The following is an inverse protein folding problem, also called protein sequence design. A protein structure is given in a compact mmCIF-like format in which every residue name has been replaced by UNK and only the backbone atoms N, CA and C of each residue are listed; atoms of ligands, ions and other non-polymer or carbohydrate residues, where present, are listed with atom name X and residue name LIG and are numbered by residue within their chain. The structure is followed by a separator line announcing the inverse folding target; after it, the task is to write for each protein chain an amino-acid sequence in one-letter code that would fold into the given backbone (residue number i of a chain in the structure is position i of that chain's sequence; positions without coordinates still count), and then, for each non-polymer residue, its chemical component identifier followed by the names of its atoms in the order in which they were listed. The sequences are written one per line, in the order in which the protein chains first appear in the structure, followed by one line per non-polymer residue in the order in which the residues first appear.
data_IF_734948765552
#
_entry.id   IF_734948765552
#
_cell.length_a   1.000
_cell.length_b   1.000
_cell.length_c   1.000
_cell.angle_alpha   90.00
_cell.angle_beta   90.00
_cell.angle_gamma   90.00
#
_symmetry.space_group_name_H-M   'P 1'
#
loop_
_entity.id
_entity.type
_entity.pdbx_description
1 polymer ?
#
# COMPACT_ATOMS: atom_id res chain seq x y z
N UNK A 1 -21.38 -0.51 7.92
CA UNK A 1 -21.02 0.90 8.68
C UNK A 1 -19.14 0.60 8.55
N UNK A 2 -18.81 1.35 8.18
CA UNK A 2 -17.23 1.55 8.37
C UNK A 2 -16.56 2.42 9.30
N UNK A 3 -15.66 1.92 9.73
CA UNK A 3 -14.43 2.38 10.98
C UNK A 3 -14.25 3.84 10.32
N UNK A 4 -14.47 5.10 10.91
CA UNK A 4 -13.94 6.28 10.76
C UNK A 4 -12.87 6.69 10.95
N UNK A 5 -11.52 5.71 11.37
CA UNK A 5 -10.35 6.09 11.21
C UNK A 5 -10.25 5.54 9.57
N UNK A 6 -10.62 4.63 9.59
CA UNK A 6 -10.20 4.19 7.84
C UNK A 6 -10.99 4.77 6.58
N UNK A 7 -12.27 5.51 7.00
CA UNK A 7 -12.86 6.61 6.00
C UNK A 7 -11.68 8.15 6.33
N UNK A 8 -11.63 8.45 7.12
CA UNK A 8 -10.65 9.68 7.54
C UNK A 8 -9.13 9.81 6.60
N UNK A 9 -8.51 8.08 6.25
CA UNK A 9 -7.09 7.69 5.63
C UNK A 9 -7.63 7.85 4.82
N UNK A 10 -8.75 7.05 3.73
CA UNK A 10 -9.61 7.17 2.53
C UNK A 10 -9.53 8.69 2.27
N UNK A 11 -9.97 8.92 2.53
CA UNK A 11 -10.55 10.71 2.13
C UNK A 11 -9.52 11.72 2.39
N UNK A 12 -8.07 11.04 2.89
CA UNK A 12 -7.03 12.01 3.05
C UNK A 12 -6.13 11.81 1.90
N UNK A 13 -4.56 11.53 2.29
CA UNK A 13 -3.48 10.88 1.22
C UNK A 13 -3.48 9.79 0.71
N UNK A 14 -4.32 8.77 0.74
CA UNK A 14 -4.60 7.48 0.58
C UNK A 14 -4.27 7.18 -0.93
N UNK A 15 -4.90 8.30 -1.79
CA UNK A 15 -5.31 8.24 -3.17
C UNK A 15 -3.35 8.16 -3.55
N UNK A 16 -3.11 9.31 -3.11
CA UNK A 16 -1.80 9.15 -3.80
C UNK A 16 -0.72 8.46 -3.31
N UNK A 17 -0.97 8.23 -1.94
CA UNK A 17 -0.13 6.76 -1.62
C UNK A 17 -0.69 5.68 -2.73
N UNK A 18 -2.03 5.28 -3.04
CA UNK A 18 -2.34 3.97 -3.44
C UNK A 18 -1.68 4.54 -5.18
N UNK A 19 -1.70 5.41 -5.55
CA UNK A 19 -1.30 5.45 -7.05
C UNK A 19 0.37 5.67 -6.98
N UNK A 20 1.08 6.10 -5.88
CA UNK A 20 2.28 5.76 -6.02
C UNK A 20 2.87 4.00 -6.02
N UNK A 21 2.31 3.63 -4.48
CA UNK A 21 2.59 1.90 -4.55
C UNK A 21 2.23 0.75 -6.00
N UNK A 22 1.58 1.59 -6.88
CA UNK A 22 1.11 0.80 -7.88
C UNK A 22 2.48 1.07 -8.72
N UNK A 23 2.44 2.18 -8.89
CA UNK A 23 3.94 2.62 -9.97
C UNK A 23 5.25 1.98 -9.12
N UNK A 24 5.53 1.88 -7.90
CA UNK A 24 6.52 0.88 -7.36
C UNK A 24 6.89 -0.41 -7.54
N UNK A 25 5.40 -0.90 -7.77
CA UNK A 25 5.52 -2.11 -7.78
C UNK A 25 5.78 -2.50 -9.14
N UNK A 26 5.02 -2.12 -10.21
CA UNK A 26 5.55 -2.28 -11.90
C UNK A 26 6.85 -1.96 -12.11
N UNK A 27 7.57 -0.81 -11.51
CA UNK A 27 8.95 -0.80 -11.60
C UNK A 27 9.61 -2.00 -10.64
N UNK A 28 9.27 -2.39 -10.09
CA UNK A 28 10.24 -3.74 -9.19
C UNK A 28 10.91 -3.03 -8.17
N UNK A 29 10.07 -1.95 -7.46
CA UNK A 29 10.77 -1.33 -6.53
C UNK A 29 10.11 -1.52 -4.92
N UNK A 30 9.05 -1.92 -5.21
CA UNK A 30 8.09 -2.87 -3.75
C UNK A 30 8.73 -4.11 -3.29
N UNK A 31 9.96 -3.84 -2.99
CA UNK A 31 10.56 -5.32 -2.37
C UNK A 31 10.76 -5.04 -0.71
N UNK A 32 11.30 -6.16 0.26
CA UNK A 32 12.07 -5.64 1.38
C UNK A 32 12.81 -4.77 1.56
N UNK A 33 14.37 -5.11 0.58
CA UNK A 33 15.51 -4.55 0.26
C UNK A 33 15.61 -3.22 -0.16
N UNK A 34 14.48 -2.98 -1.21
CA UNK A 34 14.08 -1.44 -1.50
C UNK A 34 13.23 -0.78 -0.80
N UNK A 35 12.94 -1.54 0.51
CA UNK A 35 12.08 -0.66 1.23
C UNK A 35 12.10 0.67 1.99
N UNK A 36 13.39 1.13 2.66
CA UNK A 36 13.71 2.19 3.17
C UNK A 36 14.07 3.14 1.92
N UNK A 37 14.61 3.15 0.50
CA UNK A 37 14.68 3.86 -0.17
C UNK A 37 13.21 4.36 -0.72
N UNK A 38 12.21 3.37 -1.07
CA UNK A 38 11.09 3.40 -1.82
C UNK A 38 9.93 4.69 0.04
N UNK A 39 10.50 4.16 1.10
CA UNK A 39 9.79 5.02 1.98
C UNK A 39 10.09 6.31 1.69
N UNK A 40 11.35 6.58 1.68
CA UNK A 40 12.32 7.96 1.38
C UNK A 40 11.90 9.00 0.24
N UNK A 41 11.72 8.16 -0.70
CA UNK A 41 10.89 8.55 -1.88
C UNK A 41 9.52 8.94 -1.78
N UNK A 42 8.87 8.25 -1.40
CA UNK A 42 7.47 8.64 -1.16
C UNK A 42 7.22 9.50 0.04
N UNK A 43 8.47 9.99 1.04
CA UNK A 43 7.77 10.74 1.79
C UNK A 43 8.64 12.26 1.36
N UNK A 44 9.29 12.30 0.16
CA UNK A 44 9.73 13.47 0.07
C UNK A 44 8.65 13.83 -1.29
N UNK A 45 8.30 13.05 -2.03
CA UNK A 45 6.91 12.95 -3.23
C UNK A 45 5.56 13.48 -2.74
N UNK A 46 5.37 13.00 -1.32
CA UNK A 46 4.39 13.22 -1.02
C UNK A 46 3.88 14.11 0.45
N UNK A 47 5.15 14.71 0.91
CA UNK A 47 5.43 15.72 1.57
C UNK A 47 4.49 15.43 2.96
N UNK A 48 4.00 13.87 3.59
CA UNK A 48 3.56 13.45 4.30
C UNK A 48 4.49 13.38 5.78
N UNK A 49 5.64 13.05 5.53
CA UNK A 49 6.65 13.03 6.86
C UNK A 49 6.56 11.17 7.10
N UNK A 50 6.23 11.17 8.74
CA UNK A 50 5.27 10.77 9.68
C UNK A 50 3.88 9.98 9.68
N UNK A 51 3.05 10.95 8.71
CA UNK A 51 2.18 10.63 8.59
C UNK A 51 1.63 9.80 7.30
N UNK A 52 2.74 9.31 6.79
CA UNK A 52 3.18 8.58 5.69
C UNK A 52 2.62 6.99 5.73
N UNK A 53 2.74 6.71 6.68
CA UNK A 53 2.62 5.29 7.70
C UNK A 53 1.22 4.31 8.11
N UNK A 54 0.91 5.43 8.38
CA UNK A 54 -0.68 4.94 7.75
C UNK A 54 -1.26 4.48 7.14
N UNK A 55 -1.55 5.99 6.00
CA UNK A 55 -2.15 5.07 4.84
C UNK A 55 -1.49 4.09 4.03
N UNK A 56 0.03 3.99 4.13
CA UNK A 56 0.71 3.31 3.66
C UNK A 56 0.16 1.45 3.62
N UNK A 57 0.45 1.66 5.54
CA UNK A 57 -0.21 0.32 6.11
C UNK A 57 -1.31 0.15 5.49
N UNK A 58 -2.49 1.13 5.42
CA UNK A 58 -3.78 0.55 4.94
C UNK A 58 -3.80 0.07 3.67
N UNK A 59 -2.71 0.71 3.02
CA UNK A 59 -2.59 0.62 1.35
C UNK A 59 -2.20 -1.29 1.10
N UNK A 60 -0.96 -1.21 1.86
CA UNK A 60 -1.09 -2.43 1.82
C UNK A 60 -1.28 -3.92 2.32
N UNK A 61 -1.50 -3.48 3.69
CA UNK A 61 -2.12 -4.57 4.64
C UNK A 61 -3.59 -4.62 4.17
N UNK A 62 -4.66 -3.41 3.87
CA UNK A 62 -5.82 -3.41 4.45
C UNK A 62 -6.15 -3.54 5.96
N UNK A 63 -5.26 -3.12 7.41
CA UNK A 63 -5.59 -2.34 8.41
C UNK A 63 -4.87 -1.72 8.27
N UNK A 64 -4.97 -0.64 9.40
CA UNK A 64 -4.36 0.31 10.32
C UNK A 64 -3.37 0.35 11.26
N UNK A 65 -3.65 -1.12 11.58
CA UNK A 65 -2.38 -1.57 12.82
C UNK A 65 -1.97 -2.77 12.72
N UNK A 66 -0.86 -3.33 13.36
CA UNK A 66 0.11 -4.65 12.85
C UNK A 66 1.65 -4.77 12.91
N UNK A 67 2.34 -5.70 12.42
CA UNK A 67 3.45 -6.12 12.43
C UNK A 67 4.41 -4.88 11.54
N UNK A 68 5.48 -4.62 11.62
CA UNK A 68 6.40 -3.61 10.78
C UNK A 68 6.29 -4.58 9.01
N UNK A 69 6.04 -2.98 8.55
CA UNK A 69 5.73 -3.00 7.14
C UNK A 69 7.29 -3.59 6.33
N UNK A 70 8.29 -4.04 6.48
CA UNK A 70 9.23 -4.52 6.05
C UNK A 70 9.43 -6.14 6.00
N UNK A 71 8.95 -6.46 7.71
CA UNK A 71 8.63 -7.72 7.94
C UNK A 71 7.68 -8.07 7.03
N UNK A 72 6.55 -7.18 6.73
CA UNK A 72 5.40 -7.82 5.84
C UNK A 72 5.53 -8.19 4.40
N UNK A 73 6.27 -7.22 3.85
CA UNK A 73 6.74 -7.40 2.37
C UNK A 73 7.80 -8.39 2.36
N UNK A 74 8.66 -8.80 3.26
CA UNK A 74 9.70 -10.10 2.78
C UNK A 74 8.87 -11.25 3.02
N UNK A 75 7.60 -11.27 4.08
CA UNK A 75 6.72 -12.58 4.03
C UNK A 75 5.96 -12.51 2.66
N UNK A 76 5.40 -11.51 2.30
CA UNK A 76 5.40 -11.66 0.86
C UNK A 76 6.00 -11.72 -0.09
N UNK A 77 7.19 -11.69 0.06
CA UNK A 77 8.04 -12.42 -1.25
C UNK A 77 8.71 -13.62 -0.79
N UNK A 78 8.51 -14.14 0.31
CA UNK A 78 8.80 -15.82 0.45
C UNK A 78 7.54 -16.22 0.09
N UNK A 79 6.28 -15.54 0.42
CA UNK A 79 4.81 -16.50 -0.63
C UNK A 79 4.97 -16.85 -1.99
N UNK A 80 5.36 -15.35 -2.84
CA UNK A 80 5.66 -15.16 -4.39
C UNK A 80 6.65 -16.35 -4.60
N UNK A 81 7.92 -16.59 -3.50
CA UNK A 81 8.89 -18.00 -3.67
C UNK A 81 8.31 -18.79 -3.74
N UNK A 82 6.86 -19.41 -3.45
CA UNK A 82 6.35 -20.68 -2.99
C UNK A 82 6.11 -21.14 -1.90
N UNK A 83 6.21 -20.55 -0.84
CA UNK A 83 5.92 -20.99 0.85
C UNK A 83 4.90 -21.75 0.90
N UNK A 84 4.83 -22.72 1.71
CA UNK A 84 4.00 -23.69 1.51
C UNK A 84 2.68 -23.05 2.41
N UNK A 85 2.69 -21.66 2.99
CA UNK A 85 1.50 -21.14 4.28
C UNK A 85 0.63 -20.34 3.58
N UNK A 86 -0.12 -20.86 2.27
CA UNK A 86 -0.80 -20.18 1.43
C UNK A 86 -1.82 -20.38 1.63
N UNK A 87 -2.48 -19.90 2.92
CA UNK A 87 -4.01 -19.45 4.01
C UNK A 87 -4.70 -18.41 4.13
N UNK A 88 -3.78 -17.19 3.82
CA UNK A 88 -4.50 -15.87 5.10
C UNK A 88 -3.81 -14.57 4.07
N UNK A 89 -2.90 -14.70 3.35
CA UNK A 89 -2.28 -13.66 3.06
C UNK A 89 -2.40 -13.25 1.29
N UNK A 90 -2.91 -12.30 1.12
CA UNK A 90 -3.07 -11.52 -0.42
C UNK A 90 -1.67 -11.06 -1.33
N UNK A 91 -1.69 -11.85 -2.05
CA UNK A 91 -0.23 -11.77 -3.21
C UNK A 91 -0.23 -10.61 -3.50
N UNK A 92 0.90 -9.96 -3.48
CA UNK A 92 1.65 -8.57 -3.52
C UNK A 92 0.49 -8.20 -4.81
N UNK A 93 0.58 -8.84 -5.94
CA UNK A 93 0.44 -8.70 -7.49
C UNK A 93 -1.39 -7.97 -6.95
N UNK A 94 -1.86 -9.35 -6.44
CA UNK A 94 -3.60 -9.15 -6.44
C UNK A 94 -3.96 -8.27 -5.31
N UNK A 95 -2.86 -7.48 -4.44
CA UNK A 95 -3.39 -6.56 -3.70
C UNK A 95 -2.98 -5.05 -4.55
N UNK A 96 -2.25 -4.84 -5.05
CA UNK A 96 -2.23 -3.91 -6.23
C UNK A 96 -3.62 -3.75 -7.52
N UNK A 97 -3.75 -4.92 -7.49
CA UNK A 97 -4.59 -4.77 -8.47
C UNK A 97 -6.35 -4.43 -7.92
N UNK A 98 -6.59 -5.03 -6.59
CA UNK A 98 -7.79 -4.34 -6.05
C UNK A 98 -7.09 -2.63 -5.42
N UNK A 99 -5.78 -2.65 -5.07
CA UNK A 99 -6.08 -0.81 -5.32
C UNK A 99 -6.13 0.33 -6.78
N UNK A 100 -5.97 -0.70 -8.04
CA UNK A 100 -5.96 -0.06 -8.99
C UNK A 100 -7.11 -0.04 -9.32
N UNK A 101 -8.48 -0.77 -9.19
CA UNK A 101 -9.84 -0.90 -9.46
C UNK A 101 -10.53 -0.14 -7.97
N UNK A 102 -9.77 0.17 -7.04
CA UNK A 102 -10.26 1.57 -6.27
C UNK A 102 -10.27 2.52 -6.95
N UNK A 103 -8.55 2.84 -7.47
CA UNK A 103 -8.66 4.37 -8.20
C UNK A 103 -9.15 4.62 -8.85
N UNK A 104 -9.43 3.42 -10.09
CA UNK A 104 -10.36 3.46 -11.13
C UNK A 104 -11.94 3.73 -10.58
N UNK A 105 -12.60 3.15 -9.78
CA UNK A 105 -13.78 3.93 -9.52
C UNK A 105 -13.94 4.87 -8.35
N UNK A 106 -12.99 5.69 -7.97
CA UNK A 106 -12.88 7.00 -7.47
C UNK A 106 -11.67 8.07 -8.45
N UNK A 107 -11.93 7.55 -9.00
CA UNK A 107 -10.87 8.24 -10.08
C UNK A 107 -11.37 9.48 -11.13
N UNK A 108 -12.96 9.35 -11.13
CA UNK A 108 -14.07 10.10 -12.20
C UNK A 108 -14.26 11.34 -11.52
N UNK A 109 -13.76 11.11 -10.63
CA UNK A 109 -14.39 13.26 -9.63
C UNK A 109 -13.29 13.92 -9.86
N UNK A 110 -13.25 14.14 -11.30
CA UNK A 110 -12.42 15.52 -11.49
C UNK A 110 -13.25 16.38 -11.03
N UNK A 111 -13.19 17.61 -10.05
CA UNK A 111 -13.24 18.71 -9.83
C UNK A 111 -14.61 19.24 -10.54
N UNK A 112 -16.02 19.68 -10.28
CA UNK A 112 -16.62 20.48 -10.88
C UNK A 112 -16.92 21.66 -10.06
#
# INVERSE_FOLDING_TARGET
GGDPNVQRVVAGPFRGVAAQLIGAHADGLLTSSRWPELLERLQERLGLGKRLYRPLRLALTGHLQGHDMCEFLRLLELLDAGAPWGGKLVALGARMAILQRWLDRHGSGAES
#
